data_IF_354474539020
#
_entry.id   IF_354474539020
#
_cell.length_a   1.000
_cell.length_b   1.000
_cell.length_c   1.000
_cell.angle_alpha   90.00
_cell.angle_beta   90.00
_cell.angle_gamma   90.00
#
_symmetry.space_group_name_H-M   'P 1'
#
loop_
_entity.id
_entity.type
_entity.pdbx_description
1 polymer ?
#
# COMPACT_ATOMS: atom_id res chain seq x y z
N UNK A 1 -17.76 -16.94 7.13
CA UNK A 1 -17.65 -15.89 5.42
C UNK A 1 -16.50 -14.83 5.56
N UNK A 2 -15.52 -15.17 4.83
CA UNK A 2 -14.10 -13.83 5.07
C UNK A 2 -15.09 -12.78 4.15
N UNK A 3 -14.94 -11.69 4.68
CA UNK A 3 -15.48 -10.10 4.21
C UNK A 3 -14.60 -9.46 3.73
N UNK A 4 -13.96 -9.63 2.01
CA UNK A 4 -13.26 -9.60 1.54
C UNK A 4 -13.07 -7.83 1.12
N UNK A 5 -13.89 -7.17 1.62
CA UNK A 5 -13.85 -5.86 1.36
C UNK A 5 -13.01 -5.25 2.83
N UNK A 6 -13.43 -5.87 3.66
CA UNK A 6 -12.48 -5.35 5.19
C UNK A 6 -11.40 -6.04 5.06
N UNK A 7 -11.02 -7.67 3.89
CA UNK A 7 -9.44 -7.57 3.98
C UNK A 7 -8.57 -6.88 3.41
N UNK A 8 -9.72 -6.32 2.21
CA UNK A 8 -8.54 -5.35 0.84
C UNK A 8 -8.57 -3.65 2.04
N UNK A 9 -9.55 -3.49 3.17
CA UNK A 9 -9.49 -2.09 3.89
C UNK A 9 -8.04 -2.52 4.28
N UNK A 10 -8.19 -3.32 5.07
CA UNK A 10 -6.87 -3.89 6.02
C UNK A 10 -5.69 -4.11 5.09
N UNK A 11 -5.42 -4.80 4.16
CA UNK A 11 -4.24 -4.91 3.26
C UNK A 11 -4.13 -3.20 3.03
N UNK A 12 -4.35 -2.26 2.77
CA UNK A 12 -4.01 -0.77 2.17
C UNK A 12 -3.81 -0.37 2.93
N UNK A 13 -4.42 -0.54 4.23
CA UNK A 13 -3.92 0.27 5.82
C UNK A 13 -2.63 -0.63 6.24
N UNK A 14 -2.37 -2.05 6.13
CA UNK A 14 -1.11 -2.17 6.47
C UNK A 14 -0.35 -1.97 5.10
N UNK A 15 -0.18 -1.50 4.39
CA UNK A 15 0.42 -1.20 2.81
C UNK A 15 0.96 0.05 3.09
N UNK A 16 0.09 1.10 3.42
CA UNK A 16 0.54 2.33 4.21
C UNK A 16 1.93 2.45 5.29
N UNK A 17 1.22 1.58 6.24
CA UNK A 17 2.11 1.72 7.50
C UNK A 17 3.60 0.97 7.04
N UNK A 18 3.54 -0.03 6.37
CA UNK A 18 4.99 -0.58 5.60
C UNK A 18 5.61 0.42 4.98
N UNK A 19 5.11 1.15 3.67
CA UNK A 19 5.93 1.62 2.89
C UNK A 19 6.35 3.14 4.22
N UNK A 20 5.41 3.80 5.58
CA UNK A 20 6.16 4.36 6.08
C UNK A 20 6.96 3.96 7.04
N UNK A 21 7.50 2.70 7.07
CA UNK A 21 8.64 2.12 7.69
C UNK A 21 9.90 1.64 6.78
N UNK A 22 9.57 1.92 5.43
CA UNK A 22 10.57 1.22 4.75
C UNK A 22 11.49 2.66 4.33
N UNK A 23 10.39 3.83 4.12
CA UNK A 23 10.98 5.02 4.14
C UNK A 23 11.12 6.10 4.55
N UNK A 24 11.25 5.74 5.91
CA UNK A 24 11.20 6.72 7.64
C UNK A 24 12.75 7.56 7.31
N UNK A 25 13.44 7.57 6.12
CA UNK A 25 14.60 8.11 6.35
C UNK A 25 14.59 8.69 4.81
N UNK A 26 13.86 8.62 4.29
CA UNK A 26 13.73 9.27 2.85
C UNK A 26 12.77 10.11 2.72
N UNK A 27 13.35 11.45 2.06
CA UNK A 27 12.64 12.41 1.57
C UNK A 27 11.33 12.26 1.66
N UNK A 28 10.63 13.02 2.09
CA UNK A 28 8.67 13.26 1.41
C UNK A 28 8.31 12.73 -0.22
N UNK A 29 9.00 13.63 -1.20
CA UNK A 29 8.82 12.72 -2.32
C UNK A 29 9.29 11.83 -2.80
N UNK A 30 10.53 11.14 -2.53
CA UNK A 30 10.87 9.60 -2.33
C UNK A 30 10.07 8.79 -1.44
N UNK A 31 9.40 9.10 -0.99
CA UNK A 31 8.57 8.35 0.30
C UNK A 31 7.21 8.18 -0.51
N UNK A 32 6.79 9.13 -1.45
CA UNK A 32 5.20 9.31 -2.17
C UNK A 32 5.64 8.57 -3.08
N UNK A 33 6.63 8.51 -3.95
CA UNK A 33 6.72 7.46 -4.98
C UNK A 33 6.96 6.19 -5.02
N UNK A 34 7.31 5.41 -3.59
CA UNK A 34 7.11 4.54 -2.85
C UNK A 34 6.34 3.80 -3.11
N UNK A 35 4.96 4.74 -1.97
CA UNK A 35 4.25 4.61 -1.55
C UNK A 35 3.02 4.16 -2.99
N UNK A 36 3.57 5.05 -4.16
CA UNK A 36 2.69 5.12 -5.22
C UNK A 36 3.27 3.81 -5.57
N UNK A 37 3.90 3.32 -6.55
CA UNK A 37 4.41 2.01 -6.73
C UNK A 37 3.77 0.80 -5.87
N UNK A 38 4.15 0.97 -4.94
CA UNK A 38 3.61 -0.45 -3.70
C UNK A 38 2.30 -0.54 -3.96
N UNK A 39 0.99 0.75 -3.78
CA UNK A 39 -0.46 0.90 -4.02
C UNK A 39 -0.36 0.47 -5.67
N UNK A 40 0.10 0.77 -6.26
CA UNK A 40 -0.30 0.50 -8.43
C UNK A 40 -0.10 -0.81 -8.37
N UNK A 41 0.57 -1.72 -7.59
CA UNK A 41 1.08 -3.35 -7.57
C UNK A 41 -0.12 -3.92 -6.89
N UNK A 42 -0.42 -3.55 -5.93
CA UNK A 42 -1.63 -4.02 -5.32
C UNK A 42 -3.03 -3.46 -6.02
N UNK A 43 -3.54 -2.51 -6.66
CA UNK A 43 -4.03 -2.12 -7.61
C UNK A 43 -4.10 -3.03 -8.56
N UNK A 44 -3.19 -3.63 -9.48
CA UNK A 44 -2.94 -4.12 -10.49
C UNK A 44 -3.41 -5.59 -10.62
N UNK A 45 -3.48 -5.94 -9.18
CA UNK A 45 -4.36 -7.65 -8.91
C UNK A 45 -5.45 -7.75 -8.86
N UNK A 46 -6.22 -6.32 -8.80
CA UNK A 46 -7.90 -6.22 -9.15
C UNK A 46 -8.05 -6.10 -10.68
N UNK A 47 -7.43 -6.45 -11.45
CA UNK A 47 -7.73 -6.46 -12.84
C UNK A 47 -8.10 -7.82 -13.27
N UNK A 48 -9.74 -8.14 -13.18
CA UNK A 48 -10.59 -9.08 -13.68
C UNK A 48 -11.46 -9.24 -14.11
#
# INVERSE_FOLDING_TARGET
MINYTKLIYQLKRKLSSFSKKITKKLSKPKSKFVFQVLYGLLENQTVL
#
